data_IF_538320395932
#
_entry.id   IF_538320395932
#
_cell.length_a   1.000
_cell.length_b   1.000
_cell.length_c   1.000
_cell.angle_alpha   90.00
_cell.angle_beta   90.00
_cell.angle_gamma   90.00
#
_symmetry.space_group_name_H-M   'P 1'
#
loop_
_entity.id
_entity.type
_entity.pdbx_description
1 polymer ?
#
# COMPACT_ATOMS: atom_id res chain seq x y z
N UNK A 1 2.79 -15.45 1.07
CA UNK A 1 1.38 -14.62 1.32
C UNK A 1 1.32 -13.60 0.32
N UNK A 2 2.29 -12.23 0.12
CA UNK A 2 2.23 -11.50 -0.42
C UNK A 2 1.71 -11.89 -2.24
N UNK A 3 1.87 -12.84 -2.67
CA UNK A 3 1.68 -13.50 -4.05
C UNK A 3 0.37 -13.69 -3.72
N UNK A 4 -0.22 -14.84 -2.80
CA UNK A 4 -1.56 -15.14 -2.80
C UNK A 4 -2.69 -13.93 -2.61
N UNK A 5 -2.24 -13.14 -1.52
CA UNK A 5 -3.01 -11.87 -1.39
C UNK A 5 -3.22 -10.48 -2.95
N UNK A 6 -2.13 -10.90 -3.57
CA UNK A 6 -2.03 -9.87 -4.73
C UNK A 6 -2.67 -10.67 -5.74
N UNK A 7 -2.90 -11.70 -6.39
CA UNK A 7 -3.91 -12.60 -6.69
C UNK A 7 -5.15 -12.57 -6.14
N UNK A 8 -5.30 -12.70 -4.59
CA UNK A 8 -6.93 -12.46 -4.84
C UNK A 8 -7.55 -10.99 -4.77
N UNK A 9 -6.69 -10.10 -4.64
CA UNK A 9 -6.70 -8.47 -5.22
C UNK A 9 -7.23 -8.77 -6.50
N UNK A 10 -6.84 -9.47 -7.35
CA UNK A 10 -7.03 -9.49 -8.72
C UNK A 10 -8.20 -10.04 -9.38
N UNK A 11 -8.98 -9.93 -10.54
CA UNK A 11 -10.36 -10.76 -10.70
C UNK A 11 -9.86 -11.68 -11.77
N UNK A 12 -8.65 -12.16 -12.37
CA UNK A 12 -7.96 -12.56 -13.11
C UNK A 12 -7.34 -13.79 -13.10
N UNK A 13 -6.68 -14.13 -11.88
CA UNK A 13 -5.70 -14.89 -11.30
C UNK A 13 -6.30 -15.91 -10.79
N UNK A 14 -5.93 -17.31 -11.16
CA UNK A 14 -6.78 -18.48 -10.61
C UNK A 14 -5.79 -18.90 -9.56
N UNK A 15 -6.23 -18.44 -8.23
CA UNK A 15 -5.45 -19.31 -7.11
C UNK A 15 -5.01 -20.97 -7.28
N UNK A 16 -3.97 -20.90 -6.40
CA UNK A 16 -4.10 -22.26 -5.84
C UNK A 16 -5.33 -22.53 -5.03
N UNK A 17 -5.33 -24.30 -5.28
CA UNK A 17 -6.50 -24.72 -4.22
C UNK A 17 -5.97 -25.48 -3.66
N UNK A 18 -4.63 -26.09 -3.67
CA UNK A 18 -4.02 -26.63 -2.80
C UNK A 18 -2.84 -26.13 -1.93
N UNK A 19 -2.66 -25.84 -0.66
CA UNK A 19 -1.53 -25.58 -0.04
C UNK A 19 -0.83 -26.11 0.80
N UNK A 20 0.42 -25.94 0.83
CA UNK A 20 1.48 -26.69 1.71
C UNK A 20 2.54 -25.40 2.14
N UNK A 21 2.36 -25.24 3.38
CA UNK A 21 3.07 -24.28 4.10
C UNK A 21 4.54 -24.74 5.27
N UNK A 22 5.75 -24.72 4.81
CA UNK A 22 6.63 -25.05 5.25
C UNK A 22 7.31 -24.28 5.87
N UNK A 23 7.59 -24.31 7.37
CA UNK A 23 8.51 -23.54 8.49
C UNK A 23 7.02 -22.69 8.97
N UNK A 24 5.99 -23.03 9.18
CA UNK A 24 4.57 -22.15 9.20
C UNK A 24 4.98 -21.58 10.97
N UNK A 25 5.64 -21.26 11.46
CA UNK A 25 6.06 -20.71 12.79
C UNK A 25 6.21 -19.39 12.03
N UNK A 26 6.58 -19.08 11.02
CA UNK A 26 6.86 -17.91 10.42
C UNK A 26 5.51 -17.35 9.72
N UNK A 27 4.60 -18.21 9.68
CA UNK A 27 3.34 -17.68 9.01
C UNK A 27 2.55 -16.88 9.48
N UNK A 28 2.86 -16.14 10.64
CA UNK A 28 1.98 -15.43 11.35
C UNK A 28 2.41 -14.08 10.96
N UNK A 29 4.04 -13.98 11.01
CA UNK A 29 4.93 -12.71 10.41
C UNK A 29 4.51 -12.91 9.18
N UNK A 30 4.55 -13.34 8.61
CA UNK A 30 4.17 -13.45 7.24
C UNK A 30 2.85 -12.98 6.80
N UNK A 31 2.35 -13.31 7.65
CA UNK A 31 0.96 -12.66 7.42
C UNK A 31 0.60 -11.70 8.12
N UNK A 32 0.79 -11.02 9.29
CA UNK A 32 1.20 -9.56 9.98
C UNK A 32 1.48 -8.37 8.90
N UNK A 33 2.76 -8.96 7.86
CA UNK A 33 3.60 -8.15 6.81
C UNK A 33 2.55 -8.12 5.58
N UNK A 34 1.81 -9.58 5.11
CA UNK A 34 1.32 -8.98 4.03
C UNK A 34 -0.23 -8.40 4.18
N UNK A 35 -1.14 -8.81 5.14
CA UNK A 35 -2.11 -7.75 5.67
C UNK A 35 -2.10 -6.68 6.09
N UNK A 36 -1.10 -6.08 6.71
CA UNK A 36 -0.35 -4.57 7.09
C UNK A 36 -0.72 -3.60 5.79
N UNK A 37 -1.22 -2.15 6.74
CA UNK A 37 -1.34 -1.15 5.42
C UNK A 37 -0.45 -0.08 6.40
N UNK A 38 0.40 0.57 5.14
CA UNK A 38 1.38 1.53 5.65
C UNK A 38 1.35 2.48 4.83
N UNK A 39 0.81 3.93 5.78
CA UNK A 39 0.80 5.51 4.69
C UNK A 39 2.22 6.25 5.09
N UNK A 40 2.96 5.83 4.78
CA UNK A 40 4.24 6.42 4.44
C UNK A 40 4.83 7.02 3.84
N UNK A 41 5.80 8.39 3.78
CA UNK A 41 7.05 9.23 3.00
C UNK A 41 7.25 8.02 1.89
N UNK A 42 7.96 7.12 2.29
CA UNK A 42 8.64 5.99 1.02
C UNK A 42 7.49 5.37 0.23
N UNK A 43 6.87 4.81 1.39
CA UNK A 43 5.80 3.99 0.23
C UNK A 43 4.86 5.07 -0.90
N UNK A 44 4.29 6.12 0.03
CA UNK A 44 3.88 7.05 -1.09
C UNK A 44 5.14 7.37 -2.34
N UNK A 45 6.02 7.59 -1.71
CA UNK A 45 6.93 8.45 -2.88
C UNK A 45 7.41 6.84 -3.99
N UNK A 46 7.00 5.56 -3.46
CA UNK A 46 7.36 4.07 -4.25
C UNK A 46 6.20 4.21 -5.32
N UNK A 47 4.59 4.52 -4.68
CA UNK A 47 3.38 4.45 -6.00
C UNK A 47 3.74 5.65 -7.08
N UNK A 48 4.03 6.44 -6.68
CA UNK A 48 4.32 7.77 -7.21
C UNK A 48 5.34 7.87 -8.40
N UNK A 49 6.65 6.95 -8.07
CA UNK A 49 7.48 6.56 -8.83
C UNK A 49 7.20 5.25 -10.18
N UNK A 50 6.24 4.43 -9.22
CA UNK A 50 5.27 3.34 -9.97
C UNK A 50 4.48 4.34 -11.05
N UNK A 51 3.83 5.16 -11.05
CA UNK A 51 3.18 5.43 -12.14
C UNK A 51 3.20 6.91 -12.94
N UNK A 52 4.41 7.57 -11.88
CA UNK A 52 5.36 8.90 -13.21
C UNK A 52 6.39 7.87 -14.10
N UNK A 53 7.28 7.24 -13.21
CA UNK A 53 8.47 6.81 -13.63
C UNK A 53 9.30 7.60 -12.98
N UNK A 54 10.93 7.21 -13.06
CA UNK A 54 12.00 8.10 -12.85
C UNK A 54 11.89 9.31 -13.06
N UNK A 55 11.92 10.33 -12.05
CA UNK A 55 12.05 12.09 -11.93
C UNK A 55 13.23 12.50 -12.17
N UNK A 56 14.35 11.86 -12.20
CA UNK A 56 16.00 11.79 -12.51
C UNK A 56 16.50 11.42 -13.45
N UNK A 57 17.01 12.22 -14.40
CA UNK A 57 17.75 11.81 -15.58
C UNK A 57 18.74 9.93 -15.33
N UNK A 58 19.42 10.38 -14.08
CA UNK A 58 19.90 8.89 -13.51
C UNK A 58 19.07 7.75 -13.35
N UNK A 59 18.05 7.34 -12.87
CA UNK A 59 17.32 6.25 -13.13
C UNK A 59 16.22 6.49 -14.15
N UNK A 60 17.27 6.01 -15.43
CA UNK A 60 16.40 5.87 -16.63
C UNK A 60 15.64 4.39 -16.62
N UNK A 61 15.94 3.62 -15.99
CA UNK A 61 15.05 1.91 -15.82
C UNK A 61 13.36 1.80 -15.09
N UNK A 62 13.35 2.81 -14.64
CA UNK A 62 11.81 2.87 -14.03
C UNK A 62 11.08 3.42 -15.66
N UNK A 63 10.40 2.52 -15.67
CA UNK A 63 9.28 2.93 -16.79
C UNK A 63 7.80 2.99 -15.98
N UNK A 64 7.17 4.53 -16.34
CA UNK A 64 6.19 4.83 -15.66
C UNK A 64 4.81 4.01 -16.11
N UNK A 65 3.89 3.98 -15.65
CA UNK A 65 2.54 3.46 -15.90
C UNK A 65 2.53 3.78 -17.47
N UNK A 66 2.35 5.15 -17.77
CA UNK A 66 2.07 5.36 -18.97
C UNK A 66 2.52 4.76 -20.07
N UNK A 67 4.13 4.75 -19.90
CA UNK A 67 5.54 3.86 -21.14
C UNK A 67 4.80 2.76 -20.90
N UNK A 68 4.22 1.93 -19.97
CA UNK A 68 4.03 0.85 -19.64
C UNK A 68 2.67 0.02 -20.86
N UNK A 69 1.73 0.71 -20.89
CA UNK A 69 0.40 0.98 -21.82
C UNK A 69 0.12 2.07 -22.51
N UNK A 70 0.95 2.43 -23.03
CA UNK A 70 0.11 3.37 -24.64
C UNK A 70 0.25 2.90 -25.89
N UNK A 71 1.34 1.69 -26.02
CA UNK A 71 1.09 0.94 -26.52
C UNK A 71 -0.16 -0.28 -26.89
N UNK A 72 -0.50 0.23 -25.44
CA UNK A 72 -2.26 -0.77 -25.60
C UNK A 72 -2.67 -0.72 -25.96
N UNK A 73 -3.03 1.05 -25.15
CA UNK A 73 -4.38 1.65 -25.53
C UNK A 73 -4.29 2.60 -26.75
N UNK A 74 -3.50 2.35 -27.51
CA UNK A 74 -3.77 3.02 -29.32
C UNK A 74 -5.04 2.74 -29.29
N UNK A 75 -5.81 4.16 -29.86
CA UNK A 75 -7.12 4.09 -30.41
C UNK A 75 -8.07 4.16 -29.54
N UNK A 76 -7.94 4.10 -27.92
CA UNK A 76 -8.84 4.06 -26.56
C UNK A 76 -8.89 5.50 -25.55
N UNK A 77 -9.69 5.92 -26.31
CA UNK A 77 -9.55 7.49 -26.14
C UNK A 77 -10.03 7.51 -24.37
N UNK A 78 -10.91 6.85 -23.73
CA UNK A 78 -11.49 6.46 -22.59
C UNK A 78 -10.20 6.38 -21.90
N UNK A 79 -9.83 5.09 -22.08
CA UNK A 79 -8.62 4.83 -21.43
C UNK A 79 -6.89 5.51 -21.06
N UNK A 80 -7.00 6.08 -22.63
CA UNK A 80 -5.83 7.37 -22.02
C UNK A 80 -6.65 8.10 -21.42
N UNK A 81 -8.00 8.87 -21.41
CA UNK A 81 -8.25 9.71 -20.29
C UNK A 81 -8.18 9.93 -19.21
N UNK A 82 -8.70 8.55 -18.89
CA UNK A 82 -7.94 7.53 -17.39
C UNK A 82 -6.64 7.54 -16.71
N UNK A 83 -5.52 7.18 -17.79
CA UNK A 83 -4.71 7.33 -17.38
C UNK A 83 -3.89 8.73 -17.58
N UNK A 84 -4.43 9.47 -18.33
CA UNK A 84 -3.66 11.02 -17.77
C UNK A 84 -4.57 11.57 -16.53
N UNK A 85 -5.46 11.31 -15.70
CA UNK A 85 -5.97 11.33 -14.70
C UNK A 85 -5.22 10.84 -13.68
N UNK A 86 -4.82 9.22 -13.80
CA UNK A 86 -4.14 8.59 -12.76
C UNK A 86 -2.69 9.83 -12.63
N UNK A 87 -2.07 9.97 -13.55
CA UNK A 87 -0.79 10.22 -13.88
C UNK A 87 -0.99 11.91 -13.39
N UNK A 88 -1.76 12.13 -13.36
CA UNK A 88 -2.05 14.05 -13.16
C UNK A 88 -1.88 13.78 -11.76
N UNK A 89 -3.35 13.36 -11.11
CA UNK A 89 -3.39 12.91 -9.59
C UNK A 89 -2.33 12.58 -8.78
N UNK A 90 -1.17 11.31 -9.38
CA UNK A 90 -0.47 11.12 -8.93
C UNK A 90 1.11 12.01 -8.42
N UNK A 91 0.89 13.57 -8.47
CA UNK A 91 1.03 14.94 -8.43
C UNK A 91 1.17 15.18 -6.97
N UNK A 92 -0.13 14.91 -6.21
CA UNK A 92 -0.05 14.92 -4.82
C UNK A 92 1.03 13.74 -3.69
N UNK A 93 1.43 13.13 -4.33
CA UNK A 93 1.89 11.61 -3.32
C UNK A 93 3.25 12.68 -3.37
N UNK A 94 4.32 11.80 -2.16
CA UNK A 94 5.42 12.39 -1.72
C UNK A 94 6.32 12.08 -3.18
N UNK A 95 7.39 13.43 -3.28
CA UNK A 95 8.08 13.41 -4.36
C UNK A 95 9.61 13.42 -3.87
N UNK A 96 10.20 13.31 -5.13
CA UNK A 96 11.56 13.22 -4.52
C UNK A 96 12.48 14.09 -3.44
N UNK A 97 13.12 13.88 -2.81
CA UNK A 97 14.45 14.79 -1.73
C UNK A 97 12.49 14.86 -0.51
N UNK A 98 11.93 14.23 -0.40
CA UNK A 98 10.85 15.15 0.81
C UNK A 98 11.78 14.67 1.95
N UNK A 99 12.52 13.62 1.85
CA UNK A 99 13.49 13.40 3.26
C UNK A 99 14.30 14.97 4.08
N UNK A 100 14.53 15.68 2.74
CA UNK A 100 15.66 16.62 2.53
C UNK A 100 14.61 17.58 3.33
N UNK A 101 13.18 18.13 2.66
CA UNK A 101 12.20 19.19 2.70
C UNK A 101 11.78 18.87 4.07
N UNK A 102 11.23 17.82 5.08
CA UNK A 102 11.06 17.16 6.20
C UNK A 102 12.50 17.66 7.39
N UNK A 103 13.49 17.67 6.73
CA UNK A 103 14.61 18.42 7.49
C UNK A 103 14.58 20.06 7.83
N UNK A 104 14.25 20.32 6.75
CA UNK A 104 14.36 21.54 6.50
C UNK A 104 12.74 22.63 7.07
N UNK A 105 12.38 21.82 7.15
CA UNK A 105 10.88 21.88 7.61
C UNK A 105 9.79 23.00 6.08
N UNK A 106 10.18 22.13 5.43
CA UNK A 106 9.51 22.90 3.87
C UNK A 106 8.86 21.79 3.52
N UNK A 107 7.82 20.90 3.96
CA UNK A 107 6.99 20.08 2.91
C UNK A 107 6.14 21.14 2.21
N UNK A 108 6.19 19.78 0.74
CA UNK A 108 5.78 20.18 -0.40
C UNK A 108 4.51 19.20 -0.95
N UNK A 109 3.34 19.97 -1.17
CA UNK A 109 1.62 18.99 -1.24
C UNK A 109 1.41 18.39 -0.07
N UNK A 110 0.05 17.98 -0.30
CA UNK A 110 -0.70 17.51 1.00
C UNK A 110 -0.54 16.41 1.23
N UNK A 111 0.33 15.36 0.63
CA UNK A 111 0.62 14.04 1.43
C UNK A 111 1.88 14.39 2.25
N UNK A 112 2.97 15.33 1.82
CA UNK A 112 4.37 15.96 2.59
C UNK A 112 3.65 16.77 3.99
N UNK A 113 2.74 17.60 3.47
CA UNK A 113 2.11 18.43 4.61
C UNK A 113 1.65 17.57 6.00
N UNK A 114 1.03 16.33 5.15
CA UNK A 114 0.26 15.95 6.47
C UNK A 114 1.05 15.01 7.14
N UNK A 115 2.06 13.71 6.47
CA UNK A 115 3.13 13.84 7.13
C UNK A 115 4.28 14.50 7.94
N UNK A 116 4.31 15.63 8.05
CA UNK A 116 4.93 16.74 8.42
C UNK A 116 4.02 16.64 9.83
N UNK A 117 3.18 17.00 9.94
CA UNK A 117 2.21 17.36 11.20
C UNK A 117 2.07 15.36 12.34
N UNK A 118 1.67 14.56 11.18
CA UNK A 118 2.35 13.24 11.73
C UNK A 118 4.09 13.28 12.73
N UNK A 119 4.59 13.65 11.80
CA UNK A 119 5.87 13.90 12.40
C UNK A 119 6.17 14.86 13.63
N UNK A 120 5.34 15.62 13.63
CA UNK A 120 5.25 16.61 14.50
C UNK A 120 4.78 16.48 15.95
N UNK A 121 3.84 15.60 15.83
CA UNK A 121 2.58 15.01 16.55
C UNK A 121 3.45 13.73 17.27
N UNK A 122 4.14 13.20 16.81
CA UNK A 122 4.85 11.92 16.70
C UNK A 122 5.94 12.48 18.17
N UNK A 123 7.11 13.70 17.62
CA UNK A 123 8.04 14.05 18.11
C UNK A 123 7.24 14.47 19.53
N UNK A 124 6.08 15.22 19.16
CA UNK A 124 6.07 15.86 20.75
C UNK A 124 5.57 15.23 21.98
N UNK A 125 4.70 14.05 21.41
CA UNK A 125 4.49 13.43 22.16
C UNK A 125 5.42 12.17 22.83
N UNK A 126 6.29 11.88 21.97
CA UNK A 126 7.53 11.05 22.48
C UNK A 126 8.30 11.64 23.47
N UNK A 127 8.48 10.82 25.07
CA UNK A 127 9.62 11.09 26.17
C UNK A 127 10.77 11.57 25.85
N UNK A 128 11.18 13.14 26.36
CA UNK A 128 12.29 13.65 26.31
C UNK A 128 13.47 12.71 26.03
N UNK A 129 13.69 11.41 26.98
CA UNK A 129 15.01 10.90 26.78
C UNK A 129 14.62 9.92 25.88
N UNK A 130 13.63 9.88 24.85
CA UNK A 130 13.42 9.02 23.47
C UNK A 130 13.97 10.16 22.00
N UNK A 131 13.49 10.96 22.41
CA UNK A 131 13.41 12.12 21.24
C UNK A 131 15.31 12.56 21.04
N UNK A 132 16.07 12.11 21.56
CA UNK A 132 17.60 12.26 20.87
C UNK A 132 17.84 10.69 21.07
N UNK A 133 17.19 9.58 21.25
CA UNK A 133 17.45 8.27 21.18
C UNK A 133 17.74 7.60 19.68
N UNK A 134 18.16 6.64 19.32
CA UNK A 134 18.45 5.91 18.66
C UNK A 134 17.50 5.50 17.88
N UNK A 135 16.51 5.14 18.55
CA UNK A 135 15.21 4.24 18.07
C UNK A 135 14.39 4.41 17.51
N UNK A 136 13.22 4.08 16.63
CA UNK A 136 12.01 4.96 16.60
C UNK A 136 11.04 5.01 17.21
N UNK A 137 10.10 6.12 17.03
CA UNK A 137 9.44 6.88 17.95
C UNK A 137 7.85 6.27 17.11
N UNK A 138 7.36 6.16 18.57
CA UNK A 138 6.20 5.79 17.95
C UNK A 138 4.81 6.21 19.12
N UNK A 139 3.66 6.35 18.48
CA UNK A 139 2.31 6.81 19.40
C UNK A 139 0.87 7.13 18.72
N UNK A 140 -0.49 6.74 19.86
CA UNK A 140 -1.54 6.28 19.08
C UNK A 140 -1.93 7.05 18.31
N UNK A 141 -3.15 6.89 17.75
CA UNK A 141 -3.72 8.34 16.52
C UNK A 141 -4.41 9.10 17.50
N UNK A 142 -4.85 8.47 18.16
CA UNK A 142 -5.80 9.34 18.86
C UNK A 142 -5.26 10.01 20.51
N UNK A 143 -5.62 11.05 20.86
CA UNK A 143 -5.89 12.17 20.18
C UNK A 143 -5.65 12.74 19.42
N UNK A 144 -6.19 12.96 17.83
CA UNK A 144 -5.08 13.68 16.85
C UNK A 144 -5.56 14.79 16.81
N UNK A 145 -4.49 15.81 16.71
CA UNK A 145 -4.46 17.58 15.92
C UNK A 145 -5.43 17.86 14.85
N UNK A 146 -6.24 18.81 15.43
CA UNK A 146 -6.66 19.54 14.28
C UNK A 146 -6.74 19.57 13.02
N UNK A 147 -5.64 20.52 12.72
CA UNK A 147 -4.60 20.75 11.44
C UNK A 147 -4.46 19.37 10.95
N UNK A 148 -4.27 18.34 11.55
CA UNK A 148 -3.69 16.83 11.31
C UNK A 148 -4.96 16.52 10.74
N UNK A 149 -6.19 16.59 11.36
CA UNK A 149 -7.46 16.09 11.19
C UNK A 149 -8.36 16.54 9.44
N UNK A 150 -7.48 17.85 9.19
CA UNK A 150 -8.28 18.51 7.97
C UNK A 150 -7.30 18.14 6.98
N UNK A 151 -5.84 17.93 7.45
CA UNK A 151 -5.11 17.81 6.23
C UNK A 151 -5.40 16.52 5.73
N UNK A 152 -5.58 15.11 6.95
CA UNK A 152 -6.34 13.70 6.41
C UNK A 152 -7.27 13.54 5.61
N UNK A 153 -8.59 14.67 5.94
CA UNK A 153 -9.80 14.63 5.06
C UNK A 153 -8.83 15.19 3.34
N UNK A 154 -8.05 16.29 3.18
CA UNK A 154 -7.42 16.77 2.23
C UNK A 154 -6.93 15.29 1.38
N UNK A 155 -5.95 15.13 1.88
CA UNK A 155 -5.18 13.75 1.46
C UNK A 155 -5.89 12.58 1.28
N UNK A 156 -7.00 12.31 2.35
CA UNK A 156 -8.29 11.03 1.57
C UNK A 156 -9.04 11.80 0.35
N UNK A 157 -9.05 12.51 -0.22
CA UNK A 157 -9.52 13.28 -1.49
C UNK A 157 -8.90 13.18 -2.62
N UNK A 158 -7.13 13.44 -1.85
CA UNK A 158 -5.97 13.24 -2.87
C UNK A 158 -5.87 12.06 -3.36
N UNK A 159 -6.30 10.52 -2.46
CA UNK A 159 -6.10 9.66 -2.94
C UNK A 159 -7.29 9.25 -3.48
N UNK A 160 -8.24 9.42 -3.53
CA UNK A 160 -9.51 9.03 -4.47
C UNK A 160 -9.20 9.18 -5.60
N UNK A 161 -8.53 10.74 -6.16
CA UNK A 161 -8.46 11.39 -7.05
C UNK A 161 -7.86 10.36 -7.99
N UNK A 162 -6.78 9.64 -7.21
CA UNK A 162 -6.01 8.75 -7.67
C UNK A 162 -6.55 7.18 -7.99
N UNK A 163 -7.40 6.98 -6.63
CA UNK A 163 -7.47 5.34 -6.73
C UNK A 163 -8.81 5.30 -7.98
N UNK A 164 -9.86 5.93 -7.92
CA UNK A 164 -10.89 6.31 -9.25
C UNK A 164 -10.69 5.68 -10.85
N UNK A 165 -9.84 6.54 -10.95
CA UNK A 165 -9.34 6.48 -12.37
C UNK A 165 -8.43 5.54 -12.53
N UNK A 166 -7.76 4.65 -11.72
CA UNK A 166 -6.85 3.62 -11.93
C UNK A 166 -7.88 2.51 -11.30
N UNK A 167 -8.88 2.34 -10.85
CA UNK A 167 -10.19 1.19 -11.16
C UNK A 167 -10.68 1.30 -12.41
N UNK A 168 -10.63 2.51 -12.92
CA UNK A 168 -11.63 2.53 -14.51
C UNK A 168 -10.50 2.11 -15.11
N UNK A 169 -9.36 2.56 -15.49
CA UNK A 169 -8.57 1.67 -16.43
C UNK A 169 -8.06 0.47 -16.33
N UNK A 170 -7.84 -0.29 -14.77
CA UNK A 170 -8.15 -1.40 -15.06
C UNK A 170 -9.34 -2.07 -15.14
N UNK A 171 -10.59 -1.25 -15.00
CA UNK A 171 -12.25 -2.04 -15.55
C UNK A 171 -11.84 -2.11 -17.31
N UNK A 172 -11.67 -1.01 -17.88
CA UNK A 172 -11.64 -1.11 -19.58
C UNK A 172 -10.34 -1.82 -20.03
N UNK A 173 -9.52 -1.67 -19.67
CA UNK A 173 -8.33 -3.23 -20.11
C UNK A 173 -8.73 -4.32 -19.82
N UNK A 174 -9.99 -4.74 -18.92
CA UNK A 174 -9.97 -6.05 -18.12
C UNK A 174 -11.69 -6.66 -19.09
N UNK A 175 -12.11 -5.40 -19.46
CA UNK A 175 -13.38 -5.79 -20.76
C UNK A 175 -12.41 -6.37 -21.63
N UNK A 176 -11.81 -5.21 -22.69
CA UNK A 176 -10.86 -5.20 -23.90
C UNK A 176 -10.24 -6.43 -23.89
N UNK A 177 -9.71 -7.10 -22.85
CA UNK A 177 -9.14 -8.59 -22.87
C UNK A 177 -9.68 -9.57 -22.95
N UNK A 178 -10.98 -9.21 -22.65
CA UNK A 178 -12.24 -10.12 -22.68
C UNK A 178 -12.98 -10.24 -24.10
N UNK A 179 -12.84 -9.38 -24.87
CA UNK A 179 -13.55 -9.12 -25.94
C UNK A 179 -12.78 -9.22 -27.29
N UNK A 180 -11.44 -9.09 -26.96
CA UNK A 180 -10.16 -9.04 -28.45
C UNK A 180 -9.68 -10.11 -28.31
N UNK A 181 -9.55 -11.41 -26.90
CA UNK A 181 -8.72 -12.42 -26.33
C UNK A 181 -8.22 -13.17 -27.65
N UNK A 182 -9.05 -13.52 -28.76
CA UNK A 182 -8.95 -13.90 -29.32
C UNK A 182 -7.92 -13.57 -30.51
N UNK A 183 -7.53 -12.27 -30.43
CA UNK A 183 -6.91 -11.68 -32.16
C UNK A 183 -6.23 -10.95 -31.18
N UNK A 184 -5.47 -11.32 -29.91
CA UNK A 184 -4.28 -10.63 -29.11
C UNK A 184 -3.48 -12.10 -29.36
N UNK A 185 -2.09 -11.52 -29.54
CA UNK A 185 -0.94 -12.45 -29.56
C UNK A 185 -0.71 -12.98 -27.58
N UNK A 186 -0.14 -13.89 -27.18
CA UNK A 186 0.30 -14.55 -25.91
C UNK A 186 1.18 -13.81 -25.36
N UNK A 187 1.40 -12.60 -25.80
CA UNK A 187 2.78 -11.55 -24.89
C UNK A 187 1.89 -10.57 -24.65
N UNK A 188 0.82 -9.96 -25.36
CA UNK A 188 -0.17 -9.13 -25.44
C UNK A 188 -0.82 -9.12 -24.30
N UNK A 189 -1.89 -10.47 -24.63
CA UNK A 189 -2.33 -11.14 -23.32
C UNK A 189 -1.74 -10.88 -22.03
N UNK A 190 -0.26 -11.43 -21.67
CA UNK A 190 -0.20 -11.36 -20.76
C UNK A 190 1.04 -10.03 -20.22
N UNK A 191 0.71 -9.31 -20.89
CA UNK A 191 1.07 -7.70 -20.43
C UNK A 191 -0.03 -7.41 -19.62
N UNK A 192 -1.47 -7.44 -20.66
CA UNK A 192 -2.71 -6.92 -20.11
C UNK A 192 -3.17 -7.52 -18.78
N UNK A 193 -2.73 -8.77 -19.19
CA UNK A 193 -2.92 -9.70 -17.22
C UNK A 193 -2.14 -8.52 -16.29
N UNK A 194 -0.66 -8.89 -16.37
CA UNK A 194 0.08 -8.36 -15.54
C UNK A 194 -0.28 -6.65 -15.34
N UNK A 195 -0.56 -5.89 -16.03
CA UNK A 195 -1.10 -4.68 -15.98
C UNK A 195 -2.00 -4.52 -14.97
N UNK A 196 -3.41 -4.89 -15.31
CA UNK A 196 -4.34 -5.26 -14.77
C UNK A 196 -4.16 -5.43 -13.41
N UNK A 197 -3.45 -6.72 -12.65
CA UNK A 197 -3.32 -7.40 -11.29
C UNK A 197 -2.14 -6.14 -10.87
N UNK A 198 -1.47 -5.37 -11.73
CA UNK A 198 -0.76 -4.49 -11.16
C UNK A 198 -1.68 -3.06 -10.64
N UNK A 199 -2.77 -2.76 -11.33
CA UNK A 199 -3.54 -1.55 -11.30
C UNK A 199 -4.60 -2.21 -10.16
N UNK A 200 -4.93 -3.63 -10.10
CA UNK A 200 -5.89 -3.72 -9.18
C UNK A 200 -5.56 -3.93 -7.82
N UNK A 201 -4.25 -4.78 -7.75
CA UNK A 201 -3.30 -4.45 -6.35
C UNK A 201 -3.35 -3.22 -6.01
N UNK A 202 -2.56 -2.49 -6.28
CA UNK A 202 -2.55 -0.96 -6.02
C UNK A 202 -3.89 -0.04 -5.67
N UNK A 203 -4.86 -0.60 -6.33
CA UNK A 203 -6.11 0.15 -5.86
C UNK A 203 -6.63 -0.65 -4.81
N UNK A 204 -6.59 -2.18 -4.79
CA UNK A 204 -7.78 -2.55 -4.02
C UNK A 204 -6.97 -2.78 -2.36
N UNK A 205 -5.88 -3.22 -2.80
CA UNK A 205 -5.03 -2.83 -1.70
C UNK A 205 -4.05 -2.02 -1.18
N UNK A 206 -3.57 -1.56 -1.52
CA UNK A 206 -2.74 -0.19 -1.01
C UNK A 206 -3.31 1.07 -0.76
N UNK A 207 -4.70 1.61 -1.95
CA UNK A 207 -4.83 3.45 -1.79
C UNK A 207 -6.20 2.74 -0.87
N UNK A 208 -6.81 1.81 -1.02
CA UNK A 208 -8.22 1.40 -0.24
C UNK A 208 -7.65 1.40 1.41
N UNK A 209 -6.64 1.00 1.57
CA UNK A 209 -5.84 0.97 3.27
C UNK A 209 -5.44 2.08 3.80
N UNK A 210 -4.92 2.76 2.54
CA UNK A 210 -4.45 4.16 2.75
C UNK A 210 -5.76 5.03 3.47
N UNK A 211 -6.83 4.59 2.56
CA UNK A 211 -8.07 5.79 2.93
C UNK A 211 -8.80 5.24 4.06
N UNK A 212 -8.68 4.24 4.38
CA UNK A 212 -9.32 3.48 5.57
C UNK A 212 -8.27 3.82 6.60
N UNK A 213 -6.99 3.78 6.96
CA UNK A 213 -6.40 4.63 8.10
C UNK A 213 -6.90 5.62 8.34
N UNK A 214 -6.93 6.54 7.23
CA UNK A 214 -7.32 8.15 6.75
C UNK A 214 -9.10 8.12 7.57
N UNK A 215 -9.52 7.30 7.27
CA UNK A 215 -10.86 7.47 7.81
C UNK A 215 -10.94 7.37 9.36
N UNK A 216 -10.19 5.97 10.01
CA UNK A 216 -10.04 5.87 11.10
C UNK A 216 -9.73 6.83 12.07
N UNK A 217 -8.79 7.47 11.45
CA UNK A 217 -8.05 8.70 11.97
C UNK A 217 -9.15 10.16 12.40
N UNK A 218 -9.61 10.25 11.24
CA UNK A 218 -10.91 10.79 11.32
C UNK A 218 -12.06 10.78 12.03
N UNK A 219 -12.50 9.56 12.26
CA UNK A 219 -13.29 8.78 13.28
C UNK A 219 -12.84 9.31 14.50
N UNK A 220 -12.10 9.59 14.99
CA UNK A 220 -11.47 9.90 16.59
C UNK A 220 -11.89 8.25 17.75
N UNK A 221 -11.59 6.85 16.49
CA UNK A 221 -12.42 5.81 17.47
C UNK A 221 -11.27 4.86 17.25
N UNK A 222 -11.20 3.53 17.46
CA UNK A 222 -9.95 2.81 17.41
C UNK A 222 -10.90 1.57 17.25
N UNK A 223 -10.51 1.32 15.53
CA UNK A 223 -11.60 0.25 14.97
C UNK A 223 -10.98 -1.23 15.70
N UNK A 224 -12.40 -2.13 16.21
CA UNK A 224 -11.86 -3.15 16.53
C UNK A 224 -11.17 -4.33 15.17
N UNK A 225 -10.48 -4.96 16.23
CA UNK A 225 -9.51 -5.92 15.16
C UNK A 225 -8.41 -4.99 14.33
N UNK A 226 -8.23 -4.08 14.71
CA UNK A 226 -6.97 -3.32 13.86
C UNK A 226 -6.53 -2.62 15.46
N UNK A 227 -4.71 -2.72 15.09
CA UNK A 227 -3.41 -1.80 15.78
C UNK A 227 -3.32 -0.41 14.63
N UNK A 228 -3.96 0.92 15.37
CA UNK A 228 -3.13 1.98 14.56
C UNK A 228 -2.62 2.89 14.82
N UNK A 229 -1.27 3.20 14.80
CA UNK A 229 -0.47 4.09 15.26
C UNK A 229 0.37 5.04 14.05
N UNK A 230 0.94 6.18 14.69
CA UNK A 230 1.87 7.07 13.95
C UNK A 230 3.18 6.63 14.93
N UNK A 231 4.04 6.80 13.58
CA UNK A 231 5.34 6.46 13.61
C UNK A 231 6.61 7.16 12.86
N UNK A 232 7.66 7.63 13.38
CA UNK A 232 9.12 8.20 13.27
C UNK A 232 10.12 6.79 12.95
N UNK A 233 10.14 6.42 11.71
CA UNK A 233 11.42 5.31 11.73
C UNK A 233 12.72 6.30 11.63
N UNK A 234 13.23 5.12 12.50
CA UNK A 234 14.85 6.11 12.82
C UNK A 234 16.27 4.41 12.30
N UNK A 235 17.02 5.23 11.92
CA UNK A 235 18.60 4.62 11.56
C UNK A 235 19.27 5.83 12.86
N UNK A 236 19.99 5.26 13.58
CA UNK A 236 21.41 5.85 14.22
C UNK A 236 20.36 7.65 14.85
N UNK A 237 19.38 7.26 15.03
CA UNK A 237 18.68 8.21 15.68
C UNK A 237 18.45 9.23 14.27
N UNK A 238 18.23 9.22 13.25
CA UNK A 238 18.15 9.79 11.83
C UNK A 238 16.86 9.35 11.02
N UNK A 239 15.74 10.30 11.38
CA UNK A 239 14.52 9.98 11.05
C UNK A 239 15.01 9.52 9.28
N UNK A 240 13.99 8.23 8.94
CA UNK A 240 14.17 7.79 7.80
C UNK A 240 12.99 7.82 7.10
N UNK A 241 11.77 7.30 7.71
CA UNK A 241 10.19 7.55 7.04
C UNK A 241 9.58 8.27 8.37
N UNK A 242 8.20 8.52 7.99
CA UNK A 242 7.13 8.59 8.48
C UNK A 242 6.04 8.44 8.29
N UNK A 243 4.92 8.03 9.05
CA UNK A 243 3.59 7.55 8.85
C UNK A 243 2.66 7.10 9.40
N UNK A 244 1.94 6.51 8.95
CA UNK A 244 0.44 6.01 10.13
C UNK A 244 0.89 4.49 9.52
N UNK A 245 0.46 3.53 10.10
CA UNK A 245 0.40 2.04 10.47
C UNK A 245 -0.78 1.63 10.84
N UNK A 246 -0.96 0.36 9.94
CA UNK A 246 -2.16 -0.53 10.18
C UNK A 246 -1.41 -1.95 10.84
N UNK A 247 -2.04 -2.89 11.71
CA UNK A 247 -1.81 -4.21 11.91
C UNK A 247 -3.26 -4.69 12.02
N UNK A 248 -3.75 -6.03 11.76
CA UNK A 248 -4.10 -6.90 12.46
C UNK A 248 -3.94 -6.95 13.65
N UNK A 249 -4.66 -7.39 15.13
CA UNK A 249 -4.63 -7.95 16.35
C UNK A 249 -4.35 -9.08 15.86
N UNK A 250 -5.07 -9.74 15.22
CA UNK A 250 -4.81 -11.62 14.65
C UNK A 250 -4.92 -11.44 13.06
N UNK A 251 -3.51 -11.57 12.50
CA UNK A 251 -3.36 -11.33 11.20
C UNK A 251 -3.66 -12.74 10.70
N UNK A 252 -3.85 -13.97 11.15
CA UNK A 252 -3.94 -14.96 10.92
C UNK A 252 -5.78 -14.95 10.31
N UNK A 253 -6.39 -13.99 10.75
CA UNK A 253 -7.63 -14.00 10.44
C UNK A 253 -8.24 -13.37 8.79
N UNK A 254 -7.58 -12.53 8.61
CA UNK A 254 -7.93 -11.96 7.30
C UNK A 254 -7.14 -13.44 6.17
N UNK A 255 -5.71 -13.75 6.62
CA UNK A 255 -4.97 -14.72 6.32
C UNK A 255 -6.16 -16.26 5.87
N UNK A 256 -6.75 -16.26 6.90
CA UNK A 256 -7.52 -17.61 6.70
C UNK A 256 -9.02 -17.17 6.12
N UNK A 257 -9.45 -16.08 6.18
CA UNK A 257 -10.86 -15.49 5.90
C UNK A 257 -10.26 -15.49 4.24
N UNK A 258 -9.30 -15.37 3.68
CA UNK A 258 -8.73 -15.22 2.43
C UNK A 258 -8.81 -16.24 1.43
N UNK A 259 -8.15 -17.16 2.33
CA UNK A 259 -7.45 -18.49 1.72
C UNK A 259 -8.98 -19.48 1.59
N UNK A 260 -9.21 -20.07 3.09
CA UNK A 260 -10.18 -20.80 3.05
C UNK A 260 -11.15 -21.27 2.01
N UNK A 261 -11.83 -19.89 1.40
CA UNK A 261 -13.38 -20.04 0.23
C UNK A 261 -12.26 -20.69 -0.93
N UNK A 262 -11.13 -20.73 -1.29
CA UNK A 262 -10.72 -21.27 -2.06
C UNK A 262 -9.52 -22.56 -2.51
N UNK A 263 -9.56 -22.56 -0.77
CA UNK A 263 -8.42 -23.72 -0.47
C UNK A 263 -9.61 -25.53 -0.48
N UNK A 264 -8.81 -26.06 -1.61
CA UNK A 264 -9.35 -27.72 -1.08
C UNK A 264 -8.91 -28.52 -0.53
N UNK A 265 -7.36 -28.37 0.11
CA UNK A 265 -6.36 -28.84 1.05
C UNK A 265 -5.45 -27.75 1.55
N UNK A 266 -5.01 -27.76 2.77
CA UNK A 266 -4.14 -26.95 3.35
C UNK A 266 -3.46 -27.91 4.23
N UNK A 267 -1.75 -28.28 4.03
CA UNK A 267 -0.97 -28.84 4.85
C UNK A 267 -0.26 -27.44 5.60
N UNK A 268 -0.37 -27.50 7.10
CA UNK A 268 0.83 -26.89 7.96
C UNK A 268 1.88 -27.40 8.32
N UNK A 269 3.32 -27.56 8.29
CA UNK A 269 4.28 -28.02 8.73
C UNK A 269 5.11 -27.36 9.80
N UNK A 270 5.58 -27.80 10.41
CA UNK A 270 6.57 -26.89 11.41
C UNK A 270 7.13 -27.82 12.47
N UNK A 271 8.76 -27.27 12.66
CA UNK A 271 9.45 -28.20 13.68
C UNK A 271 8.68 -27.42 15.18
N UNK A 272 8.29 -26.39 15.18
CA UNK A 272 7.94 -25.76 16.57
C UNK A 272 6.35 -25.50 16.47
N UNK A 273 5.44 -25.86 16.10
CA UNK A 273 3.71 -25.37 16.05
C UNK A 273 3.57 -25.87 17.68
N UNK A 274 3.77 -26.46 18.39
CA UNK A 274 3.42 -26.58 19.35
C UNK A 274 4.38 -26.42 20.46
N UNK A 275 4.15 -25.54 21.72
CA UNK A 275 4.74 -25.24 22.87
C UNK A 275 5.36 -26.70 24.04
N UNK A 276 5.72 -25.66 24.80
CA UNK A 276 6.57 -26.90 25.65
C UNK A 276 5.10 -27.74 26.63
N UNK A 277 4.14 -27.43 26.68
CA UNK A 277 3.27 -27.58 27.49
C UNK A 277 2.17 -28.11 25.89
N UNK A 278 2.61 -28.73 24.75
CA UNK A 278 1.48 -29.37 23.65
C UNK A 278 0.85 -28.49 22.74
N UNK A 279 0.56 -27.10 23.49
CA UNK A 279 -0.38 -26.45 22.53
C UNK A 279 -0.18 -26.00 21.63
N UNK A 280 -0.90 -25.94 20.70
CA UNK A 280 -0.87 -25.36 19.18
C UNK A 280 -0.47 -24.04 19.30
N UNK A 281 0.54 -23.22 18.58
CA UNK A 281 0.93 -21.89 18.41
C UNK A 281 0.03 -21.36 17.79
#
# INVERSE_FOLDING_TARGET
LVMIQSAMSTSMTALPTRYVFDEAHHLFDAADSAFSAHLTARETADLRRWILGAETRKSSRARGLKRRVEDLLEGDEESLKALEAVTHAASALTNISWSRRMKDRAPSGITEQFLFDVYTQVFARAPEQDKQGPYSLETGLHPAAEDLLDKAKSLREALRKILMPMERLARIMGQRLAEDAGEMNSDTRKRFDSLIQSLEYRGNTTLKAWIGLLESLEKGAEEQGFVDWMGIERIDGQAIDVGLYRHYVDPMRPFVTSIRPHAHGMAITSATLCDEDQDWR
#
